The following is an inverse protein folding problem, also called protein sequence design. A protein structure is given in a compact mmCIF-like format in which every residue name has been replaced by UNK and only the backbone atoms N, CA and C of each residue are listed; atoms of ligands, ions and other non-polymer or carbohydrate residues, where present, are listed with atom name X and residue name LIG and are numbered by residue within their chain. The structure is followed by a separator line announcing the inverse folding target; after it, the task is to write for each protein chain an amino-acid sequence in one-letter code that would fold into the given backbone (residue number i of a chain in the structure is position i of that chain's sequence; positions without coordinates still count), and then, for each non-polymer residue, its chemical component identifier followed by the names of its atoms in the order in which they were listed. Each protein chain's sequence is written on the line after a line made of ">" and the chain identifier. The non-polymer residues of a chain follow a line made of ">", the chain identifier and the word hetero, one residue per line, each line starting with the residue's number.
data_IF_393700210954
#
_entry.id   IF_393700210954
#
_cell.length_a   1.000
_cell.length_b   1.000
_cell.length_c   1.000
_cell.angle_alpha   90.00
_cell.angle_beta   90.00
_cell.angle_gamma   90.00
#
_symmetry.space_group_name_H-M   'P 1'
#
loop_
_entity.id
_entity.type
_entity.pdbx_description
1 polymer ?
#
# COMPACT_ATOMS: atom_id res chain seq x y z
N UNK A 1 -24.30 -6.17 1.28
CA UNK A 1 -25.40 -5.24 0.20
C UNK A 1 -26.35 -4.03 0.08
N UNK A 2 -25.73 -3.26 -1.30
CA UNK A 2 -26.31 -1.65 -1.12
C UNK A 2 -27.35 -1.77 -1.95
N UNK A 3 -28.56 -1.43 -1.75
CA UNK A 3 -29.42 -0.99 -2.77
C UNK A 3 -29.37 -0.78 -4.26
N UNK A 4 -30.39 -2.11 -4.75
CA UNK A 4 -31.02 -2.75 -6.06
C UNK A 4 -31.37 -0.91 -6.53
N UNK A 5 -30.79 -0.65 -7.19
CA UNK A 5 -31.41 0.62 -8.08
C UNK A 5 -32.71 1.04 -7.52
N UNK A 6 -33.56 1.75 -6.37
CA UNK A 6 -34.52 1.83 -5.78
C UNK A 6 -34.84 3.74 -6.37
N UNK A 7 -33.35 4.12 -6.05
CA UNK A 7 -33.28 6.00 -6.20
C UNK A 7 -33.73 6.14 -7.74
N UNK A 8 -33.25 5.38 -8.69
CA UNK A 8 -33.72 5.70 -10.04
C UNK A 8 -35.26 5.50 -10.34
N UNK A 9 -35.83 4.83 -9.56
CA UNK A 9 -37.21 4.42 -9.47
C UNK A 9 -38.13 5.12 -9.08
N UNK A 10 -37.33 5.62 -7.70
CA UNK A 10 -38.80 6.64 -6.79
C UNK A 10 -38.27 8.16 -7.48
N UNK A 11 -37.27 8.47 -8.26
CA UNK A 11 -36.84 9.56 -8.94
C UNK A 11 -38.02 9.66 -10.35
N UNK A 12 -38.16 8.64 -10.65
CA UNK A 12 -39.08 8.24 -12.26
C UNK A 12 -40.43 8.94 -11.33
N UNK A 13 -41.13 8.43 -10.38
CA UNK A 13 -42.46 8.61 -9.59
C UNK A 13 -42.49 9.61 -9.36
N UNK A 14 -41.56 10.81 -8.79
CA UNK A 14 -40.95 11.84 -8.48
C UNK A 14 -41.79 12.95 -9.79
N UNK A 15 -41.68 12.20 -10.59
CA UNK A 15 -41.65 13.13 -12.11
C UNK A 15 -40.53 13.66 -12.63
N UNK A 16 -39.54 12.83 -12.43
CA UNK A 16 -38.00 13.32 -13.17
C UNK A 16 -38.67 13.16 -14.26
N UNK A 17 -37.58 13.95 -15.46
CA UNK A 17 -37.91 13.64 -17.08
C UNK A 17 -37.28 12.80 -17.46
N UNK A 18 -38.26 11.89 -18.23
CA UNK A 18 -37.35 10.20 -18.37
C UNK A 18 -35.91 10.78 -18.84
N UNK A 19 -35.83 11.90 -19.91
CA UNK A 19 -34.31 11.59 -20.57
C UNK A 19 -33.26 11.85 -19.27
N UNK A 20 -33.12 12.58 -18.13
CA UNK A 20 -32.68 12.13 -16.99
C UNK A 20 -32.31 11.15 -16.09
N UNK A 21 -33.43 10.60 -16.05
CA UNK A 21 -33.69 9.22 -15.73
C UNK A 21 -32.81 7.75 -16.65
N UNK A 22 -32.74 8.08 -18.08
CA UNK A 22 -32.12 7.33 -19.13
C UNK A 22 -30.44 7.44 -18.62
N UNK A 23 -30.48 8.85 -18.72
CA UNK A 23 -28.78 9.73 -18.31
C UNK A 23 -28.26 8.46 -17.12
N UNK A 24 -29.05 8.53 -16.16
CA UNK A 24 -28.69 7.90 -14.73
C UNK A 24 -28.76 6.29 -14.42
N UNK A 25 -29.23 6.03 -15.88
CA UNK A 25 -29.18 4.71 -15.81
C UNK A 25 -27.79 4.35 -16.25
N UNK A 26 -27.57 4.62 -17.55
CA UNK A 26 -26.09 4.92 -17.93
C UNK A 26 -25.53 5.03 -17.08
N UNK A 27 -24.63 5.89 -16.69
CA UNK A 27 -23.86 6.10 -15.48
C UNK A 27 -24.08 5.25 -14.44
N UNK A 28 -25.15 4.58 -13.73
CA UNK A 28 -24.83 3.49 -12.97
C UNK A 28 -24.43 2.29 -13.64
N UNK A 29 -24.56 1.67 -14.86
CA UNK A 29 -24.57 0.66 -15.44
C UNK A 29 -23.21 0.96 -16.25
N UNK A 30 -22.35 2.41 -16.30
CA UNK A 30 -20.72 2.52 -16.36
C UNK A 30 -19.93 1.86 -14.66
N UNK A 31 -20.64 2.78 -13.94
CA UNK A 31 -20.18 2.36 -12.67
C UNK A 31 -19.91 1.41 -11.87
N UNK A 32 -21.19 0.11 -12.30
CA UNK A 32 -21.13 -0.98 -11.96
C UNK A 32 -20.21 -2.08 -12.52
N UNK A 33 -19.75 -1.30 -13.94
CA UNK A 33 -19.31 -2.50 -14.84
C UNK A 33 -17.86 -2.02 -14.40
N UNK A 34 -17.20 -0.98 -13.50
CA UNK A 34 -15.75 -0.63 -13.80
C UNK A 34 -15.62 -1.12 -11.67
N UNK A 35 -16.74 -1.04 -11.05
CA UNK A 35 -16.65 -1.49 -9.61
C UNK A 35 -16.26 -3.36 -10.18
N UNK A 36 -16.52 -3.81 -10.99
CA UNK A 36 -16.84 -5.55 -11.03
C UNK A 36 -15.44 -5.60 -11.62
N UNK A 37 -14.87 -4.75 -12.60
CA UNK A 37 -13.69 -4.99 -13.03
C UNK A 37 -12.80 -4.79 -11.62
N UNK A 38 -12.68 -3.63 -11.30
CA UNK A 38 -12.01 -2.82 -9.96
C UNK A 38 -11.81 -4.61 -8.52
N UNK A 39 -13.15 -5.02 -8.79
CA UNK A 39 -13.26 -6.34 -7.36
C UNK A 39 -12.47 -7.10 -8.01
N UNK A 40 -11.73 -7.49 -9.00
CA UNK A 40 -11.41 -8.91 -9.48
C UNK A 40 -9.93 -8.61 -9.43
N UNK A 41 -8.92 -7.48 -8.61
CA UNK A 41 -8.00 -7.21 -8.74
C UNK A 41 -7.72 -7.29 -7.10
N UNK A 42 -8.46 -6.90 -6.30
CA UNK A 42 -7.97 -6.84 -5.00
C UNK A 42 -8.31 -7.67 -4.23
N UNK A 43 -8.31 -8.85 -3.76
CA UNK A 43 -8.87 -9.72 -2.26
C UNK A 43 -8.67 -8.54 -1.04
N UNK A 44 -9.67 -8.02 -0.77
CA UNK A 44 -9.02 -6.71 0.34
C UNK A 44 -8.96 -7.86 1.90
N UNK A 45 -9.56 -9.06 1.73
CA UNK A 45 -9.31 -10.16 2.86
C UNK A 45 -8.36 -10.96 2.83
N UNK A 46 -7.06 -10.70 1.13
CA UNK A 46 -6.04 -11.82 1.41
C UNK A 46 -5.00 -11.30 2.95
N UNK A 47 -4.67 -12.27 3.44
CA UNK A 47 -3.62 -12.32 4.20
C UNK A 47 -2.81 -11.04 3.96
N UNK A 48 -2.38 -10.08 4.21
CA UNK A 48 -1.17 -9.46 3.91
C UNK A 48 0.17 -10.11 3.61
N UNK A 49 0.46 -9.84 2.41
CA UNK A 49 1.90 -10.59 1.63
C UNK A 49 3.06 -10.46 2.95
N UNK A 50 3.32 -11.73 3.51
CA UNK A 50 4.33 -11.44 4.42
C UNK A 50 5.27 -10.93 3.95
N UNK A 51 5.46 -9.87 4.37
CA UNK A 51 6.78 -8.86 4.56
C UNK A 51 7.85 -9.87 5.20
N UNK A 52 8.70 -10.66 4.06
CA UNK A 52 10.08 -11.07 4.28
C UNK A 52 10.96 -10.10 5.27
N UNK A 53 11.26 -10.39 6.31
CA UNK A 53 11.96 -9.49 6.87
C UNK A 53 13.30 -9.40 6.30
N UNK A 54 13.67 -8.23 5.43
CA UNK A 54 14.75 -8.36 4.79
C UNK A 54 15.89 -8.59 5.99
N UNK A 55 16.77 -9.08 5.17
CA UNK A 55 17.49 -9.16 6.37
C UNK A 55 18.81 -7.91 6.94
N UNK A 56 18.92 -7.32 7.82
CA UNK A 56 19.29 -6.08 8.17
C UNK A 56 20.40 -6.19 7.61
N UNK A 57 20.71 -4.36 6.89
CA UNK A 57 22.09 -4.18 6.30
C UNK A 57 22.88 -4.73 7.17
N UNK A 58 24.40 -4.97 6.32
CA UNK A 58 25.25 -5.63 7.36
C UNK A 58 25.84 -4.65 8.04
N UNK A 59 25.95 -3.09 7.61
CA UNK A 59 26.35 -2.24 8.66
C UNK A 59 26.07 -2.48 10.19
N UNK A 60 24.58 -2.91 10.03
CA UNK A 60 23.65 -2.66 11.28
C UNK A 60 24.43 -4.45 12.58
N UNK A 61 24.79 -5.50 11.68
CA UNK A 61 25.44 -6.37 11.99
C UNK A 61 26.81 -6.21 12.22
N UNK A 62 27.67 -5.54 11.71
CA UNK A 62 29.10 -4.76 12.29
C UNK A 62 29.15 -4.06 13.20
N UNK A 63 27.84 -2.71 13.33
CA UNK A 63 27.66 -2.01 14.65
C UNK A 63 27.32 -3.06 16.14
N UNK A 64 26.52 -3.94 15.70
CA UNK A 64 26.28 -4.64 17.20
C UNK A 64 27.42 -5.34 17.63
N UNK A 65 28.51 -5.77 16.88
CA UNK A 65 30.05 -5.90 17.04
C UNK A 65 30.83 -5.27 18.64
N UNK A 66 30.85 -4.26 17.61
CA UNK A 66 31.31 -3.31 18.45
C UNK A 66 31.25 -2.96 19.87
N UNK A 67 32.53 -3.40 20.73
CA UNK A 67 32.42 -2.67 21.93
C UNK A 67 33.31 -1.51 22.07
N UNK A 68 32.47 -0.73 22.31
CA UNK A 68 33.40 1.07 22.30
C UNK A 68 34.36 0.78 23.77
N UNK A 69 33.85 0.34 24.68
CA UNK A 69 35.01 0.51 25.82
C UNK A 69 36.15 -0.30 25.84
N UNK A 70 36.79 -1.19 25.17
CA UNK A 70 37.46 -2.00 24.60
C UNK A 70 38.26 -1.77 23.82
N UNK A 71 37.86 -0.63 23.01
CA UNK A 71 38.97 0.60 21.71
C UNK A 71 39.71 1.55 22.33
N UNK A 72 40.87 1.05 21.56
CA UNK A 72 41.82 2.78 21.83
C UNK A 72 41.25 3.38 20.90
N UNK A 73 41.43 4.70 21.31
CA UNK A 73 40.57 5.69 20.26
C UNK A 73 41.01 5.72 18.72
N UNK A 74 42.31 5.10 18.36
CA UNK A 74 42.82 4.66 16.95
C UNK A 74 41.95 3.86 16.13
N UNK A 75 42.14 2.64 17.28
CA UNK A 75 41.07 1.46 16.66
C UNK A 75 39.85 2.05 16.32
N UNK A 76 39.18 2.77 17.20
CA UNK A 76 37.77 3.31 17.02
C UNK A 76 37.77 4.22 15.86
N UNK A 77 38.51 4.85 15.56
CA UNK A 77 38.51 5.78 14.70
C UNK A 77 38.73 4.81 13.36
N UNK A 78 39.44 3.95 13.15
CA UNK A 78 39.79 2.72 12.03
C UNK A 78 38.17 1.92 11.85
N UNK A 79 37.62 1.38 13.22
CA UNK A 79 36.21 0.63 13.05
C UNK A 79 35.24 1.75 12.13
N UNK A 80 35.07 3.15 12.52
CA UNK A 80 34.21 3.99 11.83
C UNK A 80 34.49 4.02 10.53
N UNK A 81 36.11 4.42 9.98
CA UNK A 81 36.05 3.81 8.41
C UNK A 81 35.52 2.70 8.06
N UNK A 82 35.64 1.88 8.64
CA UNK A 82 35.44 0.33 8.30
C UNK A 82 33.81 0.13 8.00
N UNK A 83 33.23 0.79 9.12
CA UNK A 83 31.62 0.80 8.60
C UNK A 83 31.08 1.97 7.56
N UNK A 84 31.81 2.89 7.57
CA UNK A 84 31.51 4.27 6.58
C UNK A 84 31.78 3.29 4.62
N UNK A 85 32.70 2.91 4.98
CA UNK A 85 32.69 1.95 3.23
C UNK A 85 31.82 0.79 3.58
N UNK A 86 31.38 0.25 4.43
CA UNK A 86 30.48 -1.15 4.78
C UNK A 86 29.15 -0.02 4.37
N UNK A 87 28.13 1.02 4.70
CA UNK A 87 27.15 1.53 4.42
C UNK A 87 27.10 2.33 2.97
N UNK A 88 28.14 2.32 2.41
CA UNK A 88 28.49 2.95 1.23
C UNK A 88 28.31 1.83 0.31
N UNK A 89 28.60 0.36 0.56
CA UNK A 89 28.58 -0.94 -0.66
C UNK A 89 27.08 -1.20 -0.26
N UNK A 90 26.23 -0.91 0.06
CA UNK A 90 24.76 -1.37 0.66
C UNK A 90 23.84 -0.42 -0.26
#
# INVERSE_FOLDING_TARGET
>A
PASRSYGIQVARLAGVPGAVVQHARHALAALEAHSESSRTQVDLFAPPPVTEEADPPPVVAALAAIDPDALSPRDALDQLYALKKLAQKS
#
